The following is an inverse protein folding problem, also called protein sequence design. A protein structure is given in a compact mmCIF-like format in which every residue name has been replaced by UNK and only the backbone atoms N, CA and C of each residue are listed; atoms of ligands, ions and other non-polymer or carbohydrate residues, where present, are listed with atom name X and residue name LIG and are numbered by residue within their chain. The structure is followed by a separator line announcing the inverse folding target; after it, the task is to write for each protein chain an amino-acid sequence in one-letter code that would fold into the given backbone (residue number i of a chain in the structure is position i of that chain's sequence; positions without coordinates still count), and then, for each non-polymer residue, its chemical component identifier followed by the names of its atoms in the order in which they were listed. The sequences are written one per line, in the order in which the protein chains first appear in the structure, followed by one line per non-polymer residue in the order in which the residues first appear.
data_IF_569373101004
#
_entry.id   IF_569373101004
#
_cell.length_a   1.000
_cell.length_b   1.000
_cell.length_c   1.000
_cell.angle_alpha   90.00
_cell.angle_beta   90.00
_cell.angle_gamma   90.00
#
_symmetry.space_group_name_H-M   'P 1'
#
loop_
_entity.id
_entity.type
_entity.pdbx_description
1 polymer ?
#
# COMPACT_ATOMS: atom_id res chain seq x y z
N UNK A 1 -9.81 20.57 3.89
CA UNK A 1 -8.49 19.41 4.76
C UNK A 1 -9.16 17.87 3.72
N UNK A 2 -8.56 17.63 2.78
CA UNK A 2 -9.04 16.07 2.09
C UNK A 2 -8.98 14.95 2.91
N UNK A 3 -9.83 14.27 3.17
CA UNK A 3 -9.95 13.12 4.31
C UNK A 3 -9.72 12.56 2.92
N UNK A 4 -8.74 11.20 3.46
CA UNK A 4 -8.12 10.43 2.45
C UNK A 4 -9.39 9.19 2.45
N UNK A 5 -9.77 8.90 1.23
CA UNK A 5 -10.50 7.87 1.60
C UNK A 5 -10.45 6.34 2.00
N UNK A 6 -11.76 6.60 2.75
CA UNK A 6 -11.51 5.13 3.34
C UNK A 6 -11.46 3.70 3.07
N UNK A 7 -11.90 3.93 1.13
CA UNK A 7 -12.17 3.43 0.46
C UNK A 7 -10.84 2.10 0.29
N UNK A 8 -10.91 1.11 -0.38
CA UNK A 8 -9.36 0.08 -1.26
C UNK A 8 -9.68 0.59 -2.76
N UNK A 9 -8.61 1.27 -2.90
CA UNK A 9 -7.86 1.22 -4.03
C UNK A 9 -6.87 0.73 -4.98
N UNK A 10 -6.20 0.41 -5.94
CA UNK A 10 -5.31 -0.09 -6.64
C UNK A 10 -4.91 1.36 -7.23
N UNK A 11 -3.57 0.66 -7.38
CA UNK A 11 -1.98 1.83 -8.19
C UNK A 11 -2.88 2.08 -9.43
N UNK A 12 -2.80 3.26 -10.44
CA UNK A 12 -3.13 3.21 -11.66
C UNK A 12 -2.51 3.24 -12.34
N UNK A 13 -0.79 2.28 -11.83
CA UNK A 13 0.25 1.08 -12.48
C UNK A 13 -0.13 -0.30 -12.37
N UNK A 14 -1.56 -0.26 -12.09
CA UNK A 14 -1.54 -1.88 -11.83
C UNK A 14 -2.79 -2.34 -13.35
N UNK A 15 -1.71 -2.96 -14.25
CA UNK A 15 -2.43 -3.52 -15.71
C UNK A 15 -2.71 -5.56 -15.09
N UNK A 16 -4.12 -5.82 -15.57
CA UNK A 16 -4.91 -6.84 -15.25
C UNK A 16 -3.86 -7.96 -15.39
N UNK A 17 -2.82 -7.84 -15.44
CA UNK A 17 -1.66 -9.62 -15.26
C UNK A 17 -0.96 -9.06 -14.14
N UNK A 18 -0.56 -8.37 -13.59
CA UNK A 18 -0.06 -8.37 -12.27
C UNK A 18 -0.23 -8.39 -11.43
N UNK A 19 0.45 -8.58 -10.44
CA UNK A 19 0.05 -9.08 -8.66
C UNK A 19 -0.24 -8.00 -8.27
N UNK A 20 -1.50 -7.54 -8.11
CA UNK A 20 -2.29 -6.96 -7.66
C UNK A 20 -2.89 -6.74 -6.08
N UNK A 21 -2.08 -5.60 -5.95
CA UNK A 21 -2.07 -5.60 -4.30
C UNK A 21 -3.06 -4.34 -4.09
N UNK A 22 -4.59 -4.09 -2.99
CA UNK A 22 -5.09 -3.12 -2.34
C UNK A 22 -4.69 -2.25 -1.47
N UNK A 23 -4.89 -1.04 -1.55
CA UNK A 23 -4.47 -0.72 -0.11
C UNK A 23 -5.43 0.85 0.34
N UNK A 24 -5.49 0.60 1.67
CA UNK A 24 -6.72 1.50 2.29
C UNK A 24 -5.99 2.56 3.63
N UNK A 25 -6.33 3.81 3.69
CA UNK A 25 -6.18 4.73 4.68
C UNK A 25 -7.20 4.86 6.02
N UNK A 26 -6.89 4.22 6.93
CA UNK A 26 -7.64 4.59 7.80
C UNK A 26 -7.44 5.27 8.69
N UNK A 27 -7.75 6.55 9.64
CA UNK A 27 -6.84 7.16 10.00
C UNK A 27 -5.04 7.06 10.40
N UNK A 28 -5.04 6.55 11.56
CA UNK A 28 -3.03 6.46 11.89
C UNK A 28 -2.89 5.01 10.73
N UNK A 29 -3.39 4.00 10.36
CA UNK A 29 -3.23 2.75 9.55
C UNK A 29 -3.66 2.63 8.26
N UNK A 30 -2.82 1.66 7.68
CA UNK A 30 -2.61 1.73 6.22
C UNK A 30 -2.82 -0.03 6.03
N UNK A 31 -4.14 -0.61 6.13
CA UNK A 31 -4.19 -1.93 5.02
C UNK A 31 -3.44 -2.51 3.83
N UNK A 32 -3.19 -3.40 3.83
CA UNK A 32 -3.16 -3.85 2.44
C UNK A 32 -3.74 -5.78 2.37
N UNK A 33 -4.25 -5.78 1.37
CA UNK A 33 -5.11 -6.73 0.91
C UNK A 33 -4.44 -7.45 -0.28
N UNK A 34 -4.46 -8.91 -0.81
CA UNK A 34 -4.59 -9.19 -2.28
C UNK A 34 -5.77 -8.99 -2.97
N UNK A 35 -5.57 -7.95 -4.06
CA UNK A 35 -7.06 -7.89 -5.44
C UNK A 35 -7.51 -9.13 -5.15
N UNK A 36 -7.14 -10.18 -5.44
CA UNK A 36 -7.67 -11.48 -5.72
C UNK A 36 -7.80 -12.28 -4.82
N UNK A 37 -7.76 -12.11 -3.51
CA UNK A 37 -8.46 -12.96 -2.80
C UNK A 37 -8.59 -11.76 -1.62
N UNK A 38 -9.87 -11.15 -1.82
CA UNK A 38 -10.46 -9.99 -1.05
C UNK A 38 -10.60 -10.28 0.47
N UNK A 39 -10.73 -11.90 1.22
CA UNK A 39 -11.12 -12.36 1.75
C UNK A 39 -10.42 -13.09 2.48
N UNK A 40 -8.95 -13.04 2.60
CA UNK A 40 -8.25 -13.50 3.17
C UNK A 40 -7.59 -12.86 3.91
N UNK A 41 -6.23 -12.80 4.58
CA UNK A 41 -5.75 -11.63 5.73
C UNK A 41 -5.79 -10.37 4.98
N UNK A 42 -5.87 -9.12 5.89
CA UNK A 42 -5.66 -8.13 5.82
C UNK A 42 -4.63 -7.50 6.75
N UNK A 43 -2.97 -7.33 6.18
CA UNK A 43 -2.24 -6.86 7.28
C UNK A 43 -2.43 -5.62 7.33
N UNK A 44 -2.73 -4.71 8.54
CA UNK A 44 -3.07 -3.26 8.54
C UNK A 44 -1.26 -2.96 9.60
N UNK A 45 -1.00 -1.75 9.07
CA UNK A 45 0.30 -1.03 9.14
C UNK A 45 0.55 0.48 9.93
N UNK A 46 0.78 0.87 10.64
CA UNK A 46 1.11 2.35 10.70
C UNK A 46 1.50 3.01 9.47
N UNK A 47 0.84 4.03 9.48
CA UNK A 47 0.69 5.68 8.52
C UNK A 47 2.39 5.63 8.17
N UNK A 48 3.09 5.97 9.41
CA UNK A 48 4.24 6.24 9.61
C UNK A 48 5.05 5.22 9.10
N UNK A 49 5.12 4.40 9.46
CA UNK A 49 5.80 2.84 8.79
C UNK A 49 5.86 2.76 7.33
N UNK A 50 4.54 2.91 6.92
CA UNK A 50 4.22 2.98 5.37
C UNK A 50 5.03 3.71 4.80
N UNK A 51 5.03 5.13 5.46
CA UNK A 51 5.55 6.46 4.69
C UNK A 51 6.77 5.98 4.41
N UNK A 52 7.77 5.45 5.85
CA UNK A 52 9.06 5.31 5.77
C UNK A 52 9.18 4.39 4.57
N UNK A 53 9.09 3.31 4.76
CA UNK A 53 8.54 2.11 3.97
C UNK A 53 8.88 2.50 2.38
N UNK A 54 7.96 3.10 1.83
CA UNK A 54 7.64 3.59 0.75
C UNK A 54 8.65 4.64 -0.15
N UNK A 55 9.22 5.45 1.07
CA UNK A 55 10.15 6.65 0.99
C UNK A 55 11.84 5.39 0.30
N UNK A 56 11.74 5.22 1.03
CA UNK A 56 13.00 4.18 1.31
C UNK A 56 13.10 3.34 -0.50
N UNK A 57 11.98 2.55 -0.72
CA UNK A 57 11.28 2.14 -2.08
C UNK A 57 11.72 2.73 -3.46
N UNK A 58 11.61 4.21 -3.18
CA UNK A 58 12.20 5.27 -4.13
C UNK A 58 12.80 5.47 -4.20
N UNK A 59 13.94 5.30 -3.03
CA UNK A 59 15.34 5.96 -3.92
C UNK A 59 15.97 5.12 -4.37
N UNK A 60 16.75 5.28 -5.64
CA UNK A 60 17.77 4.80 -6.22
C UNK A 60 18.71 3.74 -5.14
N UNK A 61 18.68 2.59 -5.74
CA UNK A 61 19.33 1.77 -4.89
C UNK A 61 20.34 2.12 -4.34
N UNK A 62 20.23 1.84 -2.65
CA UNK A 62 21.50 2.14 -1.94
C UNK A 62 22.31 1.57 -2.25
N UNK A 63 24.05 1.71 -2.67
CA UNK A 63 25.21 1.01 -2.66
C UNK A 63 24.88 -0.29 -1.81
N UNK A 64 24.90 -1.58 -2.41
CA UNK A 64 25.11 -2.72 -1.18
C UNK A 64 26.88 -2.65 -1.00
N UNK A 65 27.51 -2.37 0.12
CA UNK A 65 28.75 -3.18 0.72
C UNK A 65 29.10 -4.26 0.27
#
# INVERSE_FOLDING_TARGET
MITPSRDWFKSSRSSDNANCVEVRFVGAEVGVRDSKDRSGPTPAFAAASWASFTQVLRLPEVPRS
#
